data_IF_151158555316
#
_entry.id   IF_151158555316
#
_cell.length_a   1.000
_cell.length_b   1.000
_cell.length_c   1.000
_cell.angle_alpha   90.00
_cell.angle_beta   90.00
_cell.angle_gamma   90.00
#
_symmetry.space_group_name_H-M   'P 1'
#
loop_
_entity.id
_entity.type
_entity.pdbx_description
1 polymer ?
#
# COMPACT_ATOMS: atom_id res chain seq x y z
N UNK A 1 -8.85 -32.24 11.69
CA UNK A 1 -8.30 -31.47 11.03
C UNK A 1 -7.30 -30.25 11.23
N UNK A 2 -6.20 -29.94 10.54
CA UNK A 2 -5.10 -28.88 10.80
C UNK A 2 -6.19 -27.75 11.07
N UNK A 3 -5.70 -27.21 12.06
CA UNK A 3 -5.98 -25.65 12.46
C UNK A 3 -5.58 -25.24 11.20
N UNK A 4 -6.68 -24.07 10.39
CA UNK A 4 -6.27 -23.28 9.18
C UNK A 4 -4.97 -21.42 9.70
N UNK A 5 -4.11 -21.56 9.58
CA UNK A 5 -3.09 -20.89 9.92
C UNK A 5 -3.27 -19.88 8.26
N UNK A 6 -3.10 -18.39 8.48
CA UNK A 6 -3.16 -17.61 7.79
C UNK A 6 -1.57 -16.62 7.87
N UNK A 7 -1.03 -16.83 7.27
CA UNK A 7 -0.12 -15.72 7.15
C UNK A 7 0.09 -14.31 6.99
N UNK A 8 0.32 -13.31 7.45
CA UNK A 8 0.00 -11.85 7.90
C UNK A 8 1.54 -11.18 6.87
N UNK A 9 1.73 -10.51 6.46
CA UNK A 9 2.62 -9.89 5.74
C UNK A 9 2.19 -8.37 6.43
N UNK A 10 3.68 -8.00 7.41
CA UNK A 10 3.25 -6.21 7.88
C UNK A 10 2.82 -6.83 9.39
N UNK A 11 3.59 -6.33 10.59
CA UNK A 11 3.36 -6.38 11.76
C UNK A 11 2.86 -5.06 12.56
N UNK A 12 2.35 -3.95 11.93
CA UNK A 12 1.90 -3.36 12.57
C UNK A 12 0.36 -3.18 13.36
N UNK A 13 -0.46 -2.43 13.57
CA UNK A 13 -1.23 -2.05 13.87
C UNK A 13 -2.31 -2.71 13.21
N UNK A 14 -2.87 -2.70 12.17
CA UNK A 14 -3.61 -3.63 11.14
C UNK A 14 -3.36 -4.79 11.49
N UNK A 15 -2.25 -5.45 11.75
CA UNK A 15 -1.59 -6.77 11.55
C UNK A 15 -2.08 -7.06 12.98
N UNK A 16 -1.84 -6.49 13.89
CA UNK A 16 -2.68 -6.76 15.59
C UNK A 16 -4.02 -7.21 15.42
N UNK A 17 -4.83 -6.50 14.65
CA UNK A 17 -5.93 -5.89 14.64
C UNK A 17 -6.77 -7.66 13.71
N UNK A 18 -5.98 -7.94 12.91
CA UNK A 18 -5.49 -9.17 11.63
C UNK A 18 -5.91 -10.20 12.89
N UNK A 19 -4.90 -10.68 13.58
CA UNK A 19 -4.20 -11.40 14.52
C UNK A 19 -5.45 -11.85 15.45
N UNK A 20 -6.03 -10.58 16.12
CA UNK A 20 -7.07 -10.59 17.30
C UNK A 20 -8.62 -10.95 16.55
N UNK A 21 -8.96 -10.78 14.94
CA UNK A 21 -9.98 -10.97 14.35
C UNK A 21 -10.18 -12.44 13.93
N UNK A 22 -8.60 -13.11 13.71
CA UNK A 22 -8.65 -14.57 13.59
C UNK A 22 -8.78 -15.40 14.67
N UNK A 23 -8.16 -14.87 15.92
CA UNK A 23 -8.73 -15.22 17.14
C UNK A 23 -9.76 -15.80 17.58
N UNK A 24 -10.67 -14.80 17.02
CA UNK A 24 -12.47 -15.06 17.63
C UNK A 24 -12.70 -16.29 16.86
N UNK A 25 -12.25 -16.05 15.27
CA UNK A 25 -12.63 -17.28 14.87
C UNK A 25 -11.99 -18.90 15.05
N UNK A 26 -11.09 -19.09 16.04
CA UNK A 26 -10.31 -19.98 16.34
C UNK A 26 -9.12 -20.37 14.67
N UNK A 27 -8.65 -18.88 13.93
CA UNK A 27 -7.52 -19.45 13.20
C UNK A 27 -6.21 -18.77 13.67
N UNK A 28 -5.48 -19.43 13.53
CA UNK A 28 -3.98 -19.59 13.61
C UNK A 28 -3.65 -18.06 13.21
N UNK A 29 -2.21 -17.99 13.14
CA UNK A 29 -1.75 -16.58 12.44
C UNK A 29 0.24 -16.41 12.29
N UNK A 30 0.19 -16.49 11.34
CA UNK A 30 1.60 -16.11 11.48
C UNK A 30 2.22 -14.59 10.94
N UNK A 31 2.78 -13.90 11.56
CA UNK A 31 3.39 -13.02 11.26
C UNK A 31 4.60 -12.64 10.36
N UNK A 32 4.86 -12.32 9.27
CA UNK A 32 6.68 -11.60 8.97
C UNK A 32 6.34 -10.47 8.86
N UNK A 33 7.42 -9.75 9.41
CA UNK A 33 7.78 -8.43 9.39
C UNK A 33 9.06 -8.38 9.33
N UNK A 34 9.76 -7.21 9.15
CA UNK A 34 11.18 -6.51 9.17
C UNK A 34 11.34 -5.25 10.24
N UNK A 35 10.70 -5.30 10.80
CA UNK A 35 10.36 -4.56 12.25
C UNK A 35 10.14 -5.94 13.53
N UNK A 36 11.46 -5.89 13.84
CA UNK A 36 11.76 -6.59 15.35
C UNK A 36 10.53 -6.63 16.73
N UNK A 37 10.01 -4.99 16.80
CA UNK A 37 9.09 -4.52 17.97
C UNK A 37 8.05 -4.24 16.89
N UNK A 38 7.89 -4.93 16.11
CA UNK A 38 6.07 -4.65 15.46
C UNK A 38 5.16 -5.62 16.58
N UNK A 39 4.02 -4.53 16.79
CA UNK A 39 3.26 -4.94 17.46
C UNK A 39 2.42 -6.32 17.49
N UNK A 40 1.98 -6.19 16.70
CA UNK A 40 1.41 -7.62 16.16
C UNK A 40 1.95 -8.98 16.10
N UNK A 41 3.55 -8.99 16.61
CA UNK A 41 4.01 -10.39 17.80
C UNK A 41 3.31 -10.49 18.76
N UNK A 42 2.81 -9.56 19.60
CA UNK A 42 2.01 -9.90 20.64
C UNK A 42 0.83 -10.58 20.95
N UNK A 43 0.18 -10.59 19.68
CA UNK A 43 -1.74 -11.45 18.95
C UNK A 43 -0.71 -12.10 18.10
N UNK A 44 -0.26 -12.36 17.51
CA UNK A 44 0.24 -13.69 16.65
C UNK A 44 0.38 -14.98 17.60
N UNK A 45 0.60 -16.10 16.72
CA UNK A 45 0.71 -17.43 16.98
C UNK A 45 2.23 -17.39 16.82
N UNK A 46 2.78 -17.23 15.94
CA UNK A 46 3.85 -17.36 15.63
C UNK A 46 4.70 -15.86 14.95
N UNK A 47 5.71 -15.50 15.68
CA UNK A 47 6.48 -13.96 14.42
C UNK A 47 8.02 -14.42 14.10
N UNK A 48 8.07 -14.19 12.57
CA UNK A 48 9.40 -13.80 12.23
C UNK A 48 9.55 -12.25 11.45
N UNK A 49 11.00 -12.37 12.37
CA UNK A 49 11.50 -10.92 11.90
C UNK A 49 12.65 -11.84 10.51
N UNK A 50 12.12 -10.36 9.69
CA UNK A 50 13.39 -10.60 8.46
C UNK A 50 12.68 -9.45 7.76
N UNK A 51 13.83 -8.90 6.67
CA UNK A 51 13.89 -8.55 5.09
C UNK A 51 12.87 -9.13 4.43
N UNK A 52 12.13 -8.16 3.76
CA UNK A 52 11.24 -9.17 2.37
C UNK A 52 12.01 -9.86 1.74
N UNK A 53 12.77 -8.94 1.32
CA UNK A 53 13.42 -10.37 0.33
C UNK A 53 14.86 -10.89 0.91
N UNK A 54 14.75 -11.73 2.13
CA UNK A 54 15.16 -12.44 2.53
C UNK A 54 14.26 -13.90 2.12
N UNK A 55 14.43 -14.55 1.08
CA UNK A 55 14.33 -16.04 0.52
C UNK A 55 14.13 -17.02 1.42
N UNK A 56 15.09 -16.98 2.50
CA UNK A 56 15.27 -18.33 3.17
C UNK A 56 14.26 -18.27 4.30
N UNK A 57 14.18 -16.64 4.70
CA UNK A 57 13.28 -16.82 5.71
C UNK A 57 11.54 -16.82 4.98
N UNK A 58 11.43 -16.24 4.24
CA UNK A 58 10.41 -15.89 3.19
C UNK A 58 9.94 -17.48 3.24
N UNK A 59 10.71 -18.26 2.64
CA UNK A 59 10.38 -20.28 2.31
C UNK A 59 9.79 -20.61 3.99
N UNK A 60 10.52 -20.35 4.51
CA UNK A 60 10.18 -20.24 6.55
C UNK A 60 8.67 -20.45 6.52
N UNK A 61 8.26 -19.05 6.04
CA UNK A 61 6.81 -18.34 6.39
C UNK A 61 6.27 -19.25 6.21
N UNK A 62 6.31 -19.50 4.53
CA UNK A 62 5.50 -20.37 3.37
C UNK A 62 4.89 -21.86 4.03
N UNK A 63 6.52 -22.01 4.62
CA UNK A 63 5.93 -24.06 4.96
C UNK A 63 4.80 -23.19 6.48
N UNK A 64 4.63 -22.79 7.06
CA UNK A 64 4.25 -22.38 8.30
C UNK A 64 2.29 -22.20 8.46
N UNK A 65 2.38 -21.76 7.08
CA UNK A 65 1.08 -20.59 6.49
C UNK A 65 0.17 -22.05 5.64
N UNK A 66 -1.37 -21.26 5.34
CA UNK A 66 -2.27 -22.21 4.02
C UNK A 66 -2.32 -21.13 3.29
N UNK A 67 -2.39 -19.86 3.63
CA UNK A 67 -3.19 -18.79 2.83
C UNK A 67 -2.28 -17.61 3.45
N UNK A 68 -2.19 -16.81 2.67
CA UNK A 68 -1.20 -15.45 2.59
C UNK A 68 -2.32 -14.19 2.75
N UNK A 69 -2.08 -13.27 3.86
CA UNK A 69 -2.29 -11.73 3.50
C UNK A 69 -1.54 -10.82 3.66
N UNK A 70 -1.97 -9.45 3.40
CA UNK A 70 -0.82 -8.43 3.58
C UNK A 70 -1.89 -6.98 4.15
N UNK A 71 -1.22 -6.84 5.03
CA UNK A 71 -1.89 -4.81 5.76
C UNK A 71 -0.91 -4.22 5.42
N UNK A 72 0.77 -4.41 5.38
CA UNK A 72 1.57 -3.41 4.72
C UNK A 72 1.44 -3.30 3.19
N UNK A 73 1.14 -2.07 2.37
CA UNK A 73 0.78 -1.75 1.49
C UNK A 73 2.34 -1.80 0.16
N UNK A 74 3.34 -1.38 1.03
CA UNK A 74 5.05 -1.46 0.43
C UNK A 74 5.57 -2.59 0.42
N UNK A 75 4.74 -3.97 0.86
CA UNK A 75 5.57 -5.11 1.11
C UNK A 75 6.18 -5.36 -1.10
N UNK A 76 7.36 -5.46 -1.06
CA UNK A 76 7.77 -5.97 -2.50
C UNK A 76 6.59 -6.56 -3.35
N UNK A 77 6.90 -5.93 -4.79
CA UNK A 77 5.35 -7.36 -5.39
C UNK A 77 6.51 -8.55 -5.68
N UNK A 78 7.93 -8.69 -5.69
CA UNK A 78 8.24 -9.75 -6.23
C UNK A 78 7.99 -10.56 -5.09
N UNK A 79 8.15 -10.45 -3.45
CA UNK A 79 8.32 -10.98 -2.59
C UNK A 79 6.42 -11.92 -2.90
N UNK A 80 5.70 -10.73 -2.67
CA UNK A 80 4.40 -11.08 -2.78
C UNK A 80 4.05 -12.23 -4.16
N UNK A 81 4.56 -11.98 -5.24
CA UNK A 81 4.97 -12.84 -6.25
C UNK A 81 5.12 -14.16 -5.97
N UNK A 82 6.32 -13.96 -5.43
CA UNK A 82 7.45 -15.26 -4.82
C UNK A 82 6.05 -16.13 -4.28
N UNK A 83 5.73 -15.51 -3.13
CA UNK A 83 4.75 -16.19 -1.78
C UNK A 83 3.44 -16.93 -2.83
N UNK A 84 2.94 -15.90 -3.56
CA UNK A 84 2.02 -16.61 -4.45
C UNK A 84 2.18 -17.66 -5.35
N UNK A 85 3.17 -18.45 -5.74
CA UNK A 85 3.91 -19.63 -6.24
C UNK A 85 3.17 -20.61 -5.48
N UNK A 86 3.90 -20.76 -3.97
CA UNK A 86 3.44 -21.91 -3.61
C UNK A 86 2.08 -21.59 -2.03
N UNK A 87 1.68 -20.60 -2.26
CA UNK A 87 0.87 -20.02 -1.31
C UNK A 87 -0.35 -18.99 -1.51
N UNK A 88 -1.48 -19.42 -1.94
CA UNK A 88 -2.60 -18.23 -2.55
C UNK A 88 -2.59 -16.76 -1.48
N UNK A 89 -2.24 -15.58 -2.38
CA UNK A 89 -1.81 -14.20 -1.92
C UNK A 89 -3.28 -13.63 -1.66
N UNK A 90 -3.66 -12.87 -0.33
CA UNK A 90 -5.27 -12.22 -0.88
C UNK A 90 -4.72 -10.87 -0.29
N UNK A 91 -5.36 -9.86 -0.59
CA UNK A 91 -5.38 -9.78 -1.93
C UNK A 91 -4.16 -10.49 -3.21
N UNK A 92 -4.79 -10.77 -4.56
CA UNK A 92 -4.31 -10.74 -5.70
C UNK A 92 -2.75 -10.01 -5.68
N UNK A 93 -1.12 -10.46 -6.10
CA UNK A 93 -0.09 -9.40 -6.15
C UNK A 93 0.02 -8.31 -7.23
N UNK A 94 -0.72 -8.91 -7.88
CA UNK A 94 -1.25 -7.47 -9.21
C UNK A 94 -2.24 -6.68 -8.91
N UNK A 95 -2.79 -6.55 -7.44
CA UNK A 95 -3.40 -5.63 -6.98
C UNK A 95 -2.53 -4.58 -6.14
N UNK A 96 -1.19 -5.46 -5.71
CA UNK A 96 -0.58 -4.72 -4.89
C UNK A 96 0.58 -3.39 -5.65
N UNK A 97 0.65 -3.88 -6.70
CA UNK A 97 1.58 -3.52 -7.83
C UNK A 97 0.81 -2.12 -8.50
N UNK A 98 -0.58 -2.58 -8.69
CA UNK A 98 -1.29 -1.04 -8.95
C UNK A 98 -1.33 0.00 -7.98
N UNK A 99 -1.63 -0.37 -6.40
CA UNK A 99 -2.35 0.37 -5.69
C UNK A 99 -0.67 1.06 -4.67
N UNK A 100 0.41 0.31 -5.01
CA UNK A 100 1.57 1.04 -4.68
C UNK A 100 1.93 2.46 -5.50
N UNK A 101 1.41 2.89 -6.47
CA UNK A 101 1.66 3.73 -7.75
C UNK A 101 0.65 4.72 -7.60
N UNK A 102 0.75 5.93 -7.27
CA UNK A 102 -0.50 6.75 -7.43
C UNK A 102 -1.04 7.12 -8.47
N UNK A 103 -0.34 7.24 -9.82
CA UNK A 103 -0.84 6.99 -11.39
C UNK A 103 -1.34 5.84 -11.54
N UNK A 104 -0.77 4.52 -11.55
CA UNK A 104 -1.54 3.49 -11.80
C UNK A 104 -2.71 3.00 -11.12
N UNK A 105 -2.62 3.29 -9.97
CA UNK A 105 -4.00 3.06 -9.39
C UNK A 105 -5.55 4.24 -9.69
N UNK A 106 -5.00 5.68 -9.67
CA UNK A 106 -5.83 6.44 -10.41
C UNK A 106 -6.46 6.23 -12.05
N UNK A 107 -5.37 5.61 -13.02
CA UNK A 107 -5.57 5.31 -14.28
C UNK A 107 -6.50 4.00 -14.07
N UNK A 108 -6.02 2.52 -13.38
CA UNK A 108 -7.07 1.75 -13.24
C UNK A 108 -8.17 1.76 -12.29
N UNK A 109 -8.25 3.23 -11.63
CA UNK A 109 -9.53 3.67 -10.99
C UNK A 109 -10.56 4.32 -12.40
N UNK A 110 -10.20 5.00 -13.10
CA UNK A 110 -10.82 5.80 -14.41
C UNK A 110 -11.02 4.67 -15.61
N UNK A 111 -10.09 4.07 -15.81
CA UNK A 111 -10.51 2.23 -16.53
C UNK A 111 -12.19 1.75 -16.19
N UNK A 112 -12.14 1.80 -14.68
CA UNK A 112 -13.19 1.51 -14.42
C UNK A 112 -14.51 2.43 -14.08
N UNK A 113 -14.23 3.20 -15.17
CA UNK A 113 -15.35 4.30 -15.57
C UNK A 113 -15.81 5.20 -13.76
N UNK A 114 -14.85 5.25 -12.83
CA UNK A 114 -14.32 6.58 -11.48
C UNK A 114 -13.96 7.33 -11.89
N UNK A 115 -14.52 8.01 -11.28
CA UNK A 115 -14.40 9.61 -11.77
C UNK A 115 -12.82 9.67 -10.21
N UNK A 116 -12.00 10.19 -10.75
CA UNK A 116 -11.00 10.72 -9.37
C UNK A 116 -10.61 12.41 -9.79
N UNK A 117 -9.87 13.10 -8.53
CA UNK A 117 -9.41 14.16 -9.24
C UNK A 117 -8.93 14.24 -10.55
N UNK A 118 -8.88 15.59 -10.96
CA UNK A 118 -8.14 15.62 -12.00
C UNK A 118 -6.22 15.07 -12.09
N UNK A 119 -5.81 14.56 -12.50
CA UNK A 119 -4.40 14.89 -11.81
C UNK A 119 -3.54 14.67 -13.47
N UNK A 120 -1.91 14.76 -13.31
CA UNK A 120 -1.51 14.28 -14.55
C UNK A 120 0.09 14.35 -13.61
N UNK A 121 0.89 13.56 -14.16
CA UNK A 121 2.57 13.09 -14.12
C UNK A 121 3.36 14.10 -14.29
N UNK A 122 4.14 14.21 -13.07
CA UNK A 122 5.29 15.02 -13.25
C UNK A 122 6.34 14.56 -12.93
N UNK A 123 7.43 15.28 -13.78
CA UNK A 123 8.78 14.23 -14.00
C UNK A 123 9.88 15.39 -13.73
N UNK A 124 9.34 16.17 -14.37
CA UNK A 124 10.29 17.53 -14.22
C UNK A 124 9.40 18.76 -13.84
N UNK A 125 10.02 19.88 -13.61
CA UNK A 125 9.85 21.89 -13.05
C UNK A 125 9.13 21.94 -14.00
N UNK A 126 9.44 21.29 -15.65
CA UNK A 126 8.71 22.14 -16.81
C UNK A 126 7.53 21.67 -16.82
N UNK A 127 7.13 20.79 -16.47
CA UNK A 127 5.59 19.42 -16.47
C UNK A 127 4.40 20.56 -15.52
N UNK A 128 5.29 20.75 -14.39
CA UNK A 128 4.48 21.70 -13.26
C UNK A 128 4.01 22.98 -13.85
N UNK A 129 5.10 23.91 -14.68
CA UNK A 129 4.24 24.80 -15.32
C UNK A 129 3.68 25.23 -16.76
N UNK A 130 3.78 23.90 -17.07
CA UNK A 130 2.53 23.34 -18.04
C UNK A 130 1.03 23.01 -17.82
N UNK A 131 1.04 22.43 -16.57
CA UNK A 131 -0.47 22.34 -15.91
C UNK A 131 -0.08 22.89 -14.74
N UNK A 132 -0.23 24.53 -15.19
CA UNK A 132 -0.63 25.61 -13.61
C UNK A 132 -2.16 25.49 -13.35
N UNK A 133 -2.84 25.06 -14.35
CA UNK A 133 -4.20 25.12 -14.87
C UNK A 133 -5.17 24.04 -13.53
N UNK A 134 -4.03 23.37 -12.70
CA UNK A 134 -4.70 22.21 -12.08
C UNK A 134 -3.94 22.78 -10.08
N UNK A 135 -3.35 23.94 -10.23
CA UNK A 135 -3.10 24.65 -9.14
C UNK A 135 -4.57 25.50 -8.67
N UNK A 136 -5.27 25.73 -7.64
CA UNK A 136 -4.59 25.29 -6.78
C UNK A 136 -4.76 23.41 -6.41
N UNK A 137 -3.14 22.80 -6.17
CA UNK A 137 -3.38 21.73 -6.32
C UNK A 137 -2.65 20.79 -5.37
N UNK A 138 -2.18 19.44 -5.29
CA UNK A 138 -1.74 18.75 -4.45
C UNK A 138 -0.59 17.93 -5.28
N UNK A 139 0.84 18.28 -4.73
CA UNK A 139 1.61 17.40 -5.53
C UNK A 139 2.06 16.63 -4.63
N UNK A 140 2.35 14.97 -5.21
CA UNK A 140 2.46 14.05 -4.42
C UNK A 140 3.33 13.19 -4.57
N UNK A 141 4.44 12.31 -3.67
CA UNK A 141 5.10 11.68 -4.48
C UNK A 141 4.61 10.25 -5.48
N UNK A 142 4.75 9.72 -6.29
CA UNK A 142 3.99 8.59 -6.64
C UNK A 142 4.14 7.27 -5.88
N UNK A 143 5.14 7.53 -5.21
CA UNK A 143 5.41 5.97 -4.29
C UNK A 143 5.59 6.56 -2.65
N UNK A 144 5.46 5.29 -1.92
CA UNK A 144 6.10 6.04 -0.77
C UNK A 144 5.57 7.36 0.09
N UNK A 145 4.53 7.58 -0.01
CA UNK A 145 3.85 8.54 0.53
C UNK A 145 2.87 7.76 0.88
N UNK A 146 2.69 8.09 2.27
CA UNK A 146 1.77 8.28 3.63
C UNK A 146 1.71 8.99 4.95
N UNK A 147 0.26 9.52 5.41
CA UNK A 147 0.63 10.12 6.53
C UNK A 147 0.91 11.79 6.22
N UNK A 148 0.37 12.37 4.91
CA UNK A 148 1.03 13.08 4.58
C UNK A 148 2.34 13.70 4.28
N UNK A 149 2.87 12.85 4.58
CA UNK A 149 4.51 12.77 4.23
C UNK A 149 4.60 12.98 2.11
N UNK A 150 5.57 13.37 1.68
CA UNK A 150 5.70 13.25 0.19
C UNK A 150 4.68 14.12 -0.65
N UNK A 151 3.91 15.20 0.32
CA UNK A 151 3.19 16.43 -0.61
C UNK A 151 2.99 17.08 -0.37
N UNK A 152 3.23 18.06 -0.93
CA UNK A 152 3.09 19.73 -1.30
C UNK A 152 2.07 20.19 -1.58
N UNK A 153 1.18 21.19 -1.07
CA UNK A 153 0.21 22.12 -1.30
C UNK A 153 0.69 23.12 -1.91
N UNK A 154 0.28 22.85 -3.75
CA UNK A 154 0.39 24.35 -4.26
C UNK A 154 -0.55 25.14 -4.62
N UNK A 155 -0.83 26.43 -3.48
CA UNK A 155 -1.97 27.47 -3.80
C UNK A 155 -1.09 28.17 -5.28
N UNK A 156 -0.91 28.47 -5.32
CA UNK A 156 -0.35 29.68 -6.36
C UNK A 156 0.45 29.35 -7.30
N UNK A 157 0.60 29.76 -8.37
CA UNK A 157 1.52 29.25 -9.87
C UNK A 157 2.65 29.80 -8.91
N UNK A 158 3.68 30.72 -8.24
CA UNK A 158 5.01 30.84 -7.66
C UNK A 158 5.59 30.00 -6.85
N UNK A 159 4.38 29.26 -5.86
CA UNK A 159 4.32 28.44 -5.04
C UNK A 159 5.61 26.92 -5.95
N UNK A 160 6.07 26.89 -7.16
CA UNK A 160 6.54 26.42 -8.19
C UNK A 160 7.84 26.65 -7.88
N UNK A 161 8.23 27.85 -7.55
CA UNK A 161 9.57 28.28 -7.65
C UNK A 161 10.44 27.96 -6.66
N UNK A 162 9.27 27.77 -5.25
CA UNK A 162 9.89 27.37 -4.29
C UNK A 162 9.73 26.37 -3.46
N UNK A 163 9.47 24.98 -4.69
CA UNK A 163 10.19 23.77 -3.89
C UNK A 163 11.22 23.03 -4.17
N UNK A 164 11.45 22.76 -3.41
CA UNK A 164 12.76 22.27 -3.28
C UNK A 164 12.49 20.55 -3.29
N UNK A 165 12.26 20.21 -4.30
CA UNK A 165 11.69 18.76 -4.31
C UNK A 165 13.22 17.52 -5.44
N UNK A 166 13.20 16.57 -4.70
CA UNK A 166 13.94 15.28 -5.85
C UNK A 166 13.48 15.00 -6.65
N UNK A 167 13.46 15.71 -8.39
CA UNK A 167 12.68 14.99 -9.66
C UNK A 167 13.49 13.38 -10.27
N UNK A 168 14.37 13.01 -9.06
CA UNK A 168 14.72 11.94 -9.59
C UNK A 168 13.53 10.56 -9.17
N UNK A 169 12.42 11.21 -8.56
CA UNK A 169 11.38 10.64 -7.85
C UNK A 169 10.10 10.83 -9.13
N UNK A 170 9.28 10.17 -8.55
CA UNK A 170 7.93 10.18 -9.93
C UNK A 170 7.34 11.10 -9.20
N UNK A 171 6.29 12.13 -9.65
CA UNK A 171 5.62 12.92 -8.62
C UNK A 171 4.03 12.73 -10.05
N UNK A 172 2.99 13.26 -8.75
CA UNK A 172 1.51 13.44 -9.70
C UNK A 172 1.09 14.45 -8.86
N UNK A 173 0.41 15.55 -9.86
CA UNK A 173 -0.01 16.77 -9.60
C UNK A 173 -1.77 16.79 -9.79
N UNK A 174 -2.34 16.27 -8.33
CA UNK A 174 -3.62 16.52 -8.29
C UNK A 174 -4.65 18.20 -8.05
N UNK A 175 -5.80 17.99 -8.84
CA UNK A 175 -6.46 19.41 -8.51
C UNK A 175 -6.74 19.13 -7.33
N UNK A 176 -6.96 20.10 -6.60
CA UNK A 176 -7.64 20.09 -4.59
C UNK A 176 -8.72 20.47 -4.93
N UNK A 177 -9.21 19.68 -4.31
CA UNK A 177 -10.99 19.11 -3.67
C UNK A 177 -11.78 20.25 -2.60
N UNK A 178 -12.19 20.69 -2.61
CA UNK A 178 -13.05 21.06 -1.77
C UNK A 178 -14.23 20.10 -0.72
N UNK A 179 -13.60 19.04 -0.05
CA UNK A 179 -14.14 18.33 0.14
C UNK A 179 -14.75 18.45 1.59
N UNK A 180 -15.99 18.37 1.57
CA UNK A 180 -17.85 18.23 2.69
C UNK A 180 -17.77 17.18 3.53
N UNK A 181 -16.72 16.23 2.97
CA UNK A 181 -17.31 15.13 4.09
C UNK A 181 -16.20 14.01 3.39
N UNK A 182 -15.55 13.31 4.33
CA UNK A 182 -14.70 12.33 4.15
C UNK A 182 -14.88 10.80 4.90
N UNK A 183 -14.92 9.64 3.81
CA UNK A 183 -15.63 8.16 4.60
C UNK A 183 -15.07 7.36 3.86
N UNK A 184 -14.38 6.09 4.43
CA UNK A 184 -14.55 5.21 4.11
C UNK A 184 -15.15 3.63 4.30
N UNK A 185 -15.10 3.25 3.24
CA UNK A 185 -15.64 2.04 2.69
C UNK A 185 -15.04 0.40 2.71
N UNK A 186 -15.22 -0.07 3.30
CA UNK A 186 -14.32 -1.52 3.41
C UNK A 186 -15.41 -2.59 2.79
N UNK A 187 -15.25 -3.26 1.74
CA UNK A 187 -15.93 -3.95 0.91
C UNK A 187 -15.27 -5.28 0.75
N UNK A 188 -16.00 -6.31 1.21
CA UNK A 188 -15.47 -8.02 0.96
C UNK A 188 -16.52 -8.70 -0.43
N UNK A 189 -15.40 -9.38 -1.44
CA UNK A 189 -16.26 -9.66 -2.19
C UNK A 189 -16.19 -11.10 -2.10
N UNK A 190 -16.71 -12.17 -1.70
CA UNK A 190 -16.20 -13.30 -2.10
C UNK A 190 -16.91 -13.63 -3.77
N UNK A 191 -15.48 -14.68 -4.16
CA UNK A 191 -15.63 -14.78 -5.75
C UNK A 191 -16.32 -15.79 -6.05
N UNK A 192 -17.03 -16.13 -7.19
CA UNK A 192 -17.97 -17.64 -7.56
C UNK A 192 -17.04 -17.59 -8.86
#
# INVERSE_FOLDING_TARGET
MSELTIGILGGGQLGSLLCLGAKKLNINTVIYCDDKDAPAQNYANAFIFGDYKDEIKIKDFINKVDIVTYEFENIPFETLDLINQFKEVKPKPAINKIVQHRLYEKDFINKCNIGTARYVSIKEKSDLNSNIKLIPGILKTCRLGYDGKGQYKLNNPSDIENLNIDFSQEYILEKMINLKKEFSIILTRFGH
#
